data_IF_293729520130
#
_entry.id   IF_293729520130
#
_cell.length_a   1.000
_cell.length_b   1.000
_cell.length_c   1.000
_cell.angle_alpha   90.00
_cell.angle_beta   90.00
_cell.angle_gamma   90.00
#
_symmetry.space_group_name_H-M   'P 1'
#
loop_
_entity.id
_entity.type
_entity.pdbx_description
1 polymer ?
#
# COMPACT_ATOMS: atom_id res chain seq x y z
N UNK A 1 -5.53 15.88 -15.74
CA UNK A 1 -5.88 14.55 -14.83
C UNK A 1 -4.51 13.90 -15.33
N UNK A 2 -3.66 14.11 -16.10
CA UNK A 2 -2.19 13.31 -16.19
C UNK A 2 -1.33 13.35 -15.03
N UNK A 3 -2.13 13.04 -13.66
CA UNK A 3 -1.16 12.78 -12.18
C UNK A 3 -0.92 11.47 -11.83
N UNK A 4 -0.61 10.87 -12.85
CA UNK A 4 -0.36 9.14 -12.98
C UNK A 4 1.55 8.87 -13.15
N UNK A 5 2.05 7.97 -12.86
CA UNK A 5 2.96 7.27 -13.67
C UNK A 5 3.17 6.81 -14.55
N UNK A 6 3.90 6.73 -15.84
CA UNK A 6 3.81 5.83 -16.58
C UNK A 6 3.79 4.14 -16.80
N UNK A 7 4.58 3.64 -15.24
CA UNK A 7 5.22 2.67 -14.93
C UNK A 7 3.48 1.86 -14.08
N UNK A 8 3.01 2.95 -13.78
CA UNK A 8 1.98 2.49 -12.90
C UNK A 8 0.59 2.45 -13.67
N UNK A 9 0.42 2.32 -14.62
CA UNK A 9 -0.55 2.09 -16.11
C UNK A 9 -1.59 0.89 -15.63
N UNK A 10 -2.88 0.32 -15.22
CA UNK A 10 -3.29 -0.99 -14.79
C UNK A 10 -2.86 -1.37 -16.64
N UNK A 11 -3.21 -0.98 -18.02
CA UNK A 11 -3.50 -1.64 -18.52
C UNK A 11 -1.85 -2.11 -19.28
N UNK A 12 -0.75 -1.38 -18.58
CA UNK A 12 0.78 -2.12 -19.40
C UNK A 12 1.02 -2.71 -17.61
N UNK A 13 0.67 -3.03 -16.58
CA UNK A 13 0.98 -3.92 -15.40
C UNK A 13 0.46 -5.05 -15.75
N UNK A 14 -1.18 -5.36 -16.09
CA UNK A 14 -1.63 -6.33 -16.49
C UNK A 14 -1.48 -6.95 -17.64
N UNK A 15 -1.10 -6.24 -18.82
CA UNK A 15 -0.43 -7.14 -20.15
C UNK A 15 1.01 -7.42 -19.63
N UNK A 16 1.76 -7.23 -18.59
CA UNK A 16 3.12 -8.07 -18.25
C UNK A 16 2.94 -8.93 -17.34
N UNK A 17 2.00 -9.02 -16.54
CA UNK A 17 1.63 -10.27 -15.61
C UNK A 17 0.55 -11.16 -15.86
N UNK A 18 0.12 -11.38 -16.92
CA UNK A 18 -0.88 -12.30 -17.92
C UNK A 18 0.11 -13.48 -18.56
N UNK A 19 -1.07 -14.33 -18.74
CA UNK A 19 0.06 -15.69 -19.15
C UNK A 19 -0.23 -15.77 -20.65
N UNK A 20 0.10 -16.30 -21.21
CA UNK A 20 0.51 -16.47 -23.16
C UNK A 20 -1.11 -16.47 -23.53
N UNK A 21 -1.75 -17.37 -23.38
CA UNK A 21 -2.58 -17.72 -23.75
C UNK A 21 -4.16 -17.02 -23.22
N UNK A 22 -4.35 -16.20 -21.92
CA UNK A 22 -4.62 -14.74 -21.71
C UNK A 22 -4.76 -13.56 -22.44
N UNK A 23 -3.42 -13.47 -23.21
CA UNK A 23 -3.17 -11.81 -23.70
C UNK A 23 -3.91 -11.63 -24.66
N UNK A 24 -4.62 -12.87 -25.29
CA UNK A 24 -5.40 -12.62 -26.54
C UNK A 24 -6.98 -11.56 -26.06
N UNK A 25 -7.03 -12.31 -24.98
CA UNK A 25 -8.84 -12.02 -24.73
C UNK A 25 -8.56 -10.55 -24.25
N UNK A 26 -7.22 -10.52 -23.26
CA UNK A 26 -6.81 -9.29 -22.52
C UNK A 26 -6.17 -7.74 -23.62
N UNK A 27 -6.00 -7.96 -25.00
CA UNK A 27 -6.37 -7.64 -26.07
C UNK A 27 -7.48 -7.23 -26.40
N UNK A 28 -8.37 -7.91 -26.38
CA UNK A 28 -10.06 -7.52 -26.94
C UNK A 28 -10.62 -6.97 -25.63
N UNK A 29 -10.41 -6.91 -24.53
CA UNK A 29 -11.26 -6.47 -23.33
C UNK A 29 -10.64 -4.67 -23.34
N UNK A 30 -9.16 -4.91 -23.95
CA UNK A 30 -8.52 -3.56 -23.76
C UNK A 30 -9.34 -2.67 -24.98
N UNK A 31 -9.26 -3.19 -25.91
CA UNK A 31 -10.32 -2.39 -27.13
C UNK A 31 -11.86 -2.64 -26.72
N UNK A 32 -12.24 -3.34 -25.86
CA UNK A 32 -13.37 -3.05 -25.85
C UNK A 32 -13.80 -2.05 -24.63
N UNK A 33 -13.34 -1.46 -24.10
CA UNK A 33 -12.97 -0.42 -22.52
C UNK A 33 -12.83 0.50 -23.13
N UNK A 34 -12.02 0.89 -24.27
CA UNK A 34 -11.83 1.99 -24.97
C UNK A 34 -11.02 3.41 -23.37
N UNK A 35 -10.49 2.61 -22.93
CA UNK A 35 -10.29 3.79 -21.21
C UNK A 35 -9.37 4.65 -21.88
N UNK A 36 -9.89 5.83 -21.15
CA UNK A 36 -9.13 6.65 -21.19
C UNK A 36 -7.84 6.73 -19.85
N UNK A 37 -6.66 7.46 -20.35
CA UNK A 37 -5.81 7.35 -19.44
C UNK A 37 -5.66 7.67 -17.93
N UNK A 38 -6.65 8.55 -17.92
CA UNK A 38 -7.06 8.52 -16.35
C UNK A 38 -8.23 7.59 -16.00
N UNK A 39 -8.79 7.20 -16.64
CA UNK A 39 -9.48 5.99 -16.46
C UNK A 39 -8.93 4.33 -16.25
N UNK A 40 -8.07 3.96 -16.84
CA UNK A 40 -6.74 3.07 -16.64
C UNK A 40 -6.11 3.61 -15.04
N UNK A 41 -5.77 4.88 -14.62
CA UNK A 41 -5.31 5.11 -13.94
C UNK A 41 -5.93 4.87 -12.48
N UNK A 42 -7.21 5.27 -12.54
CA UNK A 42 -8.69 5.28 -12.17
C UNK A 42 -8.84 3.41 -11.40
N UNK A 43 -8.45 2.90 -12.44
CA UNK A 43 -8.56 1.32 -12.44
C UNK A 43 -7.79 0.36 -11.73
N UNK A 44 -6.03 0.90 -11.97
CA UNK A 44 -5.38 0.42 -11.24
C UNK A 44 -5.68 0.66 -10.01
N UNK A 45 -5.60 1.97 -9.37
CA UNK A 45 -6.00 2.61 -7.88
C UNK A 45 -6.99 1.93 -6.90
N UNK A 46 -8.19 1.65 -7.67
CA UNK A 46 -8.98 0.45 -7.28
C UNK A 46 -8.73 -1.00 -7.28
N UNK A 47 -7.99 -1.34 -8.44
CA UNK A 47 -7.56 -2.65 -8.73
C UNK A 47 -6.26 -2.69 -9.47
N UNK A 48 -4.72 -2.76 -7.77
CA UNK A 48 -3.75 -2.87 -8.50
C UNK A 48 -3.19 -4.00 -8.73
N UNK A 49 -2.45 -3.76 -9.93
CA UNK A 49 -1.54 -5.20 -10.31
C UNK A 49 -0.52 -5.15 -9.65
N UNK A 50 0.02 -5.68 -8.80
CA UNK A 50 1.45 -5.73 -8.53
C UNK A 50 2.21 -7.12 -8.83
N UNK A 51 3.89 -6.96 -9.09
CA UNK A 51 4.68 -7.67 -9.84
C UNK A 51 4.43 -9.36 -9.70
N UNK A 52 3.77 -9.50 -8.09
CA UNK A 52 3.51 -11.09 -8.00
C UNK A 52 2.10 -11.35 -8.25
N UNK A 53 1.48 -10.58 -8.80
CA UNK A 53 -0.16 -10.64 -8.96
C UNK A 53 0.09 -11.40 -10.53
N UNK A 54 -0.36 -13.34 -10.62
CA UNK A 54 -0.77 -13.50 -11.29
C UNK A 54 -1.92 -13.05 -11.64
N UNK A 55 -2.96 -12.43 -13.17
CA UNK A 55 -4.31 -12.26 -13.22
C UNK A 55 -4.46 -13.31 -14.35
N UNK A 56 -5.77 -14.10 -13.90
CA UNK A 56 -6.36 -14.82 -14.71
C UNK A 56 -7.61 -14.54 -15.28
N UNK A 57 -8.52 -15.39 -16.39
CA UNK A 57 -9.41 -15.36 -16.84
C UNK A 57 -10.24 -14.14 -16.31
N UNK A 58 -10.95 -15.05 -14.98
CA UNK A 58 -11.77 -14.59 -14.14
C UNK A 58 -11.14 -13.18 -13.88
N UNK A 59 -10.23 -12.71 -13.19
CA UNK A 59 -9.95 -11.43 -12.79
C UNK A 59 -9.88 -10.38 -13.90
N UNK A 60 -9.58 -10.42 -14.90
CA UNK A 60 -10.36 -9.92 -16.17
C UNK A 60 -11.31 -9.42 -16.14
N UNK A 61 -12.57 -10.58 -16.18
CA UNK A 61 -13.73 -10.72 -16.15
C UNK A 61 -14.73 -9.50 -14.99
N UNK A 62 -13.97 -9.44 -13.76
CA UNK A 62 -14.48 -8.85 -13.19
C UNK A 62 -14.12 -7.76 -13.38
N UNK A 63 -12.39 -7.30 -13.31
CA UNK A 63 -12.13 -5.79 -14.03
C UNK A 63 -13.24 -5.46 -14.79
N UNK A 64 -14.02 -6.18 -15.95
CA UNK A 64 -14.45 -6.02 -17.13
C UNK A 64 -15.67 -5.32 -16.31
N UNK A 65 -16.26 -5.86 -15.53
CA UNK A 65 -17.39 -5.85 -14.42
C UNK A 65 -17.20 -4.40 -14.06
N UNK A 66 -15.66 -3.78 -12.78
CA UNK A 66 -15.96 -2.70 -12.31
C UNK A 66 -15.94 -1.76 -13.28
N UNK A 67 -15.07 -1.83 -14.44
CA UNK A 67 -15.39 -0.84 -15.98
C UNK A 67 -16.82 -0.78 -16.45
N UNK A 68 -17.57 -1.48 -15.66
CA UNK A 68 -18.95 -0.95 -16.04
C UNK A 68 -19.46 -0.59 -15.30
N UNK A 69 -19.28 -0.81 -13.95
CA UNK A 69 -19.93 -0.11 -12.10
C UNK A 69 -19.19 1.40 -12.93
N UNK A 70 -17.94 1.99 -12.98
CA UNK A 70 -17.56 2.90 -12.85
C UNK A 70 -18.53 3.68 -13.82
N UNK A 71 -18.58 3.31 -15.19
CA UNK A 71 -19.27 4.19 -16.42
C UNK A 71 -20.38 4.41 -15.96
N UNK A 72 -21.35 3.63 -15.16
CA UNK A 72 -22.45 3.34 -14.76
C UNK A 72 -23.48 2.77 -15.46
N UNK A 73 -23.25 1.53 -16.33
CA UNK A 73 -24.07 0.81 -17.32
C UNK A 73 -25.30 -0.15 -16.72
N UNK A 74 -25.00 -0.10 -15.54
CA UNK A 74 -25.70 -1.12 -14.39
C UNK A 74 -26.69 0.20 -13.62
N UNK A 75 -27.75 0.26 -13.67
CA UNK A 75 -28.82 1.31 -13.45
C UNK A 75 -28.49 0.93 -11.57
N UNK A 76 -28.26 -0.34 -11.32
CA UNK A 76 -28.64 -0.62 -9.23
C UNK A 76 -27.35 0.23 -9.05
N UNK A 77 -26.43 0.42 -9.69
CA UNK A 77 -24.73 0.70 -9.24
C UNK A 77 -25.16 2.35 -9.05
N UNK A 78 -26.03 3.05 -8.86
CA UNK A 78 -26.28 4.77 -8.78
C UNK A 78 -25.27 5.20 -7.59
N UNK A 79 -24.17 6.65 -8.32
CA UNK A 79 -23.28 7.26 -7.38
C UNK A 79 -24.22 7.90 -6.12
N UNK A 80 -23.45 7.50 -5.03
CA UNK A 80 -24.14 8.48 -3.66
C UNK A 80 -24.33 9.98 -4.20
N UNK A 81 -25.22 10.57 -3.62
CA UNK A 81 -25.76 12.03 -3.12
C UNK A 81 -24.69 12.37 -1.81
N UNK A 82 -24.39 13.37 -1.70
CA UNK A 82 -23.82 14.44 -0.38
C UNK A 82 -24.50 14.26 0.47
N UNK A 83 -25.96 13.78 0.57
CA UNK A 83 -26.85 13.40 2.02
C UNK A 83 -26.82 11.93 2.15
N UNK A 84 -26.40 11.40 1.67
CA UNK A 84 -26.52 9.74 1.10
C UNK A 84 -24.90 9.33 2.02
N UNK A 85 -24.13 9.67 1.42
CA UNK A 85 -22.22 9.58 2.14
C UNK A 85 -22.06 10.08 2.92
N UNK A 86 -23.03 11.29 3.66
CA UNK A 86 -23.20 11.99 4.81
C UNK A 86 -23.35 11.24 6.01
N UNK A 87 -24.10 10.28 5.87
CA UNK A 87 -24.97 9.05 6.63
C UNK A 87 -24.19 7.93 6.60
N UNK A 88 -23.53 7.78 5.82
CA UNK A 88 -22.69 6.27 5.78
C UNK A 88 -22.54 5.81 7.44
N UNK A 89 -21.95 4.77 7.55
CA UNK A 89 -21.77 4.06 8.39
C UNK A 89 -20.78 2.97 8.68
N UNK A 90 -19.84 2.38 9.29
CA UNK A 90 -19.20 1.09 9.17
C UNK A 90 -19.69 0.05 8.80
N UNK A 91 -21.24 -0.18 9.42
CA UNK A 91 -21.41 -1.55 9.50
C UNK A 91 -21.95 -1.52 8.13
N UNK A 92 -22.50 -0.50 7.65
CA UNK A 92 -23.58 -0.77 6.22
C UNK A 92 -22.65 -0.71 4.99
N UNK A 93 -21.31 -0.45 5.12
CA UNK A 93 -20.89 -0.04 4.01
C UNK A 93 -19.51 -1.63 3.50
N UNK A 94 -19.21 -2.61 4.62
CA UNK A 94 -18.79 -3.25 4.77
C UNK A 94 -19.55 -4.91 4.62
N UNK A 95 -20.70 -4.77 5.06
CA UNK A 95 -21.38 -5.97 4.54
C UNK A 95 -22.14 -6.12 3.57
N UNK A 96 -22.31 -4.95 2.60
CA UNK A 96 -22.88 -4.54 1.04
C UNK A 96 -22.51 -4.55 0.08
N UNK A 97 -22.19 -5.58 -0.78
CA UNK A 97 -21.65 -5.56 -1.79
C UNK A 97 -21.93 -4.55 -2.75
N UNK A 98 -23.51 -4.09 -2.49
CA UNK A 98 -23.83 -2.88 -3.60
C UNK A 98 -23.17 -1.74 -2.86
N UNK A 99 -22.77 -1.93 -1.29
CA UNK A 99 -22.28 0.02 -0.90
C UNK A 99 -21.01 0.32 -1.96
N UNK A 100 -19.94 -0.72 -1.84
CA UNK A 100 -18.95 -1.30 -2.54
C UNK A 100 -18.81 -0.80 -3.84
N UNK A 101 -19.47 -1.12 -4.71
CA UNK A 101 -20.10 -0.49 -6.53
C UNK A 101 -20.61 0.76 -6.13
N UNK A 102 -21.32 0.53 -5.36
CA UNK A 102 -21.96 2.37 -5.63
C UNK A 102 -20.93 3.62 -5.15
N UNK A 103 -19.84 2.98 -4.73
CA UNK A 103 -18.74 3.71 -3.70
C UNK A 103 -17.27 4.00 -5.08
N UNK A 104 -17.64 2.77 -5.68
CA UNK A 104 -16.41 2.72 -7.16
C UNK A 104 -17.42 3.63 -7.71
N UNK A 105 -18.45 3.83 -8.03
CA UNK A 105 -19.30 4.68 -9.23
C UNK A 105 -19.35 6.17 -8.85
N UNK A 106 -19.24 5.77 -7.34
CA UNK A 106 -19.04 7.75 -6.98
C UNK A 106 -17.71 8.49 -6.90
N UNK A 107 -16.74 7.20 -6.69
CA UNK A 107 -15.12 8.13 -7.24
C UNK A 107 -15.36 8.68 -8.71
N UNK A 108 -15.28 7.41 -9.11
CA UNK A 108 -15.66 8.00 -11.25
C UNK A 108 -16.80 9.30 -11.66
N UNK A 109 -17.50 9.08 -10.72
CA UNK A 109 -18.98 10.16 -10.88
C UNK A 109 -18.22 11.53 -10.77
N UNK A 110 -17.46 11.57 -9.44
CA UNK A 110 -16.92 12.66 -8.69
C UNK A 110 -15.90 13.26 -10.27
N UNK A 111 -14.91 12.21 -9.95
CA UNK A 111 -13.71 12.28 -11.37
C UNK A 111 -14.00 13.33 -12.78
N UNK A 112 -15.29 12.20 -13.08
CA UNK A 112 -15.53 12.89 -14.39
C UNK A 112 -16.06 13.80 -14.85
N UNK A 113 -16.80 14.56 -13.54
CA UNK A 113 -17.94 15.17 -13.68
C UNK A 113 -17.51 16.69 -13.11
N UNK A 114 -16.02 16.39 -11.91
CA UNK A 114 -15.47 17.18 -11.38
C UNK A 114 -16.19 17.80 -9.92
N UNK A 115 -17.00 17.24 -9.55
CA UNK A 115 -17.94 17.14 -8.68
C UNK A 115 -17.03 17.32 -7.56
N UNK A 116 -16.71 18.32 -7.37
CA UNK A 116 -16.14 18.49 -5.64
C UNK A 116 -16.54 18.79 -4.57
N UNK A 117 -17.96 18.87 -4.48
CA UNK A 117 -18.93 18.46 -3.35
C UNK A 117 -18.80 17.46 -2.57
N UNK A 118 -19.29 16.82 -3.66
CA UNK A 118 -19.43 15.03 -3.18
C UNK A 118 -18.19 14.51 -2.84
N UNK A 119 -17.33 14.72 -4.05
CA UNK A 119 -15.83 14.61 -3.25
C UNK A 119 -15.37 14.69 -1.52
N UNK A 120 -16.01 16.01 -1.39
CA UNK A 120 -15.05 16.14 -0.11
C UNK A 120 -15.57 15.42 0.67
N UNK A 121 -17.41 15.18 0.64
CA UNK A 121 -18.04 14.43 1.79
C UNK A 121 -17.66 13.09 1.81
N UNK A 122 -17.62 12.86 1.05
CA UNK A 122 -17.59 11.19 0.66
C UNK A 122 -16.10 11.20 1.51
N UNK A 123 -14.81 11.95 1.18
CA UNK A 123 -13.62 11.92 2.05
C UNK A 123 -13.74 12.20 3.62
N UNK A 124 -14.64 13.37 3.90
CA UNK A 124 -15.06 13.64 5.05
C UNK A 124 -15.82 12.36 5.80
N UNK A 125 -16.85 11.96 5.32
CA UNK A 125 -17.48 10.40 5.68
C UNK A 125 -16.53 9.09 5.58
N UNK A 126 -15.44 8.72 5.15
CA UNK A 126 -14.28 8.23 5.08
C UNK A 126 -13.63 8.33 6.45
N UNK A 127 -13.19 9.84 6.69
CA UNK A 127 -12.48 10.06 7.91
C UNK A 127 -13.46 9.79 9.30
N UNK A 128 -14.44 10.29 9.58
CA UNK A 128 -15.36 9.56 10.92
C UNK A 128 -15.26 8.02 10.68
N UNK A 129 -15.55 7.50 9.06
CA UNK A 129 -15.43 5.66 9.54
C UNK A 129 -13.94 5.13 10.23
N UNK A 130 -12.65 5.93 9.48
CA UNK A 130 -11.38 5.22 10.06
C UNK A 130 -11.35 5.74 11.67
N UNK A 131 -12.11 7.20 11.96
CA UNK A 131 -12.01 7.45 13.58
C UNK A 131 -12.81 6.55 14.45
N UNK A 132 -14.10 6.45 13.53
CA UNK A 132 -14.78 5.59 14.86
C UNK A 132 -14.69 3.87 14.91
N UNK A 133 -13.36 3.31 14.07
CA UNK A 133 -12.88 2.25 14.09
C UNK A 133 -11.91 1.52 15.40
N UNK A 134 -12.69 1.12 16.46
CA UNK A 134 -12.43 0.54 17.76
C UNK A 134 -12.57 -0.44 17.79
N UNK A 135 -13.44 -0.99 17.28
CA UNK A 135 -13.74 -2.98 17.58
C UNK A 135 -13.17 -3.47 16.39
N UNK A 136 -12.07 -4.05 16.01
CA UNK A 136 -12.16 -5.15 15.05
C UNK A 136 -12.48 -6.05 13.82
N UNK A 137 -13.85 -5.12 13.43
CA UNK A 137 -15.30 -6.33 13.17
C UNK A 137 -15.11 -5.37 11.31
N UNK A 138 -14.04 -5.22 10.68
CA UNK A 138 -13.97 -5.06 9.32
C UNK A 138 -12.50 -5.66 8.74
N UNK A 139 -12.96 -6.03 8.16
CA UNK A 139 -11.56 -6.97 7.27
C UNK A 139 -10.61 -6.39 6.87
N UNK A 140 -10.00 -6.66 6.54
CA UNK A 140 -8.07 -6.17 5.99
C UNK A 140 -8.22 -5.36 4.98
N UNK A 141 -9.31 -6.39 3.99
CA UNK A 141 -9.17 -5.93 2.55
C UNK A 141 -10.12 -4.48 2.38
N UNK A 142 -11.54 -4.89 2.92
CA UNK A 142 -12.27 -3.65 2.84
C UNK A 142 -11.63 -2.41 3.55
N UNK A 143 -10.98 -2.46 4.59
CA UNK A 143 -9.87 -1.13 4.99
C UNK A 143 -9.29 -0.73 3.79
N UNK A 144 -8.61 -1.81 3.75
CA UNK A 144 -7.34 -1.49 2.19
C UNK A 144 -8.22 -0.88 0.73
N UNK A 145 -9.20 -1.39 1.01
CA UNK A 145 -10.46 -0.36 -0.25
C UNK A 145 -10.77 0.61 -0.05
N UNK A 146 -11.11 0.94 1.30
CA UNK A 146 -11.57 2.32 1.66
C UNK A 146 -10.13 3.05 1.50
N UNK A 147 -9.36 2.72 1.95
CA UNK A 147 -8.34 3.78 2.20
C UNK A 147 -7.65 3.84 0.82
N UNK A 148 -7.54 3.12 -0.29
CA UNK A 148 -7.09 3.66 -1.31
C UNK A 148 -8.53 4.56 -2.36
N UNK A 149 -9.62 4.32 -1.97
CA UNK A 149 -10.55 5.75 -2.11
C UNK A 149 -10.34 6.72 -1.67
N UNK A 150 -10.16 6.96 -0.42
CA UNK A 150 -9.56 7.93 0.42
C UNK A 150 -8.35 8.57 -0.21
N UNK A 151 -7.34 7.82 -0.25
CA UNK A 151 -5.89 8.90 -0.84
C UNK A 151 -6.09 9.25 -2.20
N UNK A 152 -7.44 8.79 -3.79
CA UNK A 152 -7.77 8.58 -3.99
C UNK A 152 -8.43 10.35 -4.12
N UNK A 153 -9.84 10.19 -3.75
CA UNK A 153 -10.23 11.81 -3.58
C UNK A 153 -9.11 12.39 -3.13
N UNK A 154 -8.64 12.44 -2.16
CA UNK A 154 -7.01 13.77 -1.78
C UNK A 154 -6.52 13.68 -2.75
N UNK A 155 -5.71 12.54 -3.85
CA UNK A 155 -5.23 12.86 -4.74
C UNK A 155 -5.60 14.14 -5.53
N UNK A 156 -7.28 13.70 -6.16
CA UNK A 156 -7.55 14.39 -7.55
C UNK A 156 -8.09 15.51 -7.17
N UNK A 157 -8.37 15.62 -5.71
CA UNK A 157 -9.09 16.81 -5.35
C UNK A 157 -7.93 17.70 -4.55
N UNK A 158 -6.58 17.71 -4.36
CA UNK A 158 -5.61 18.15 -3.58
C UNK A 158 -5.47 19.56 -3.41
N UNK A 159 -5.77 20.09 -4.73
CA UNK A 159 -6.36 21.49 -4.31
C UNK A 159 -7.56 21.92 -3.39
N UNK A 160 -8.28 21.06 -2.65
CA UNK A 160 -9.43 21.28 -2.10
C UNK A 160 -9.68 20.85 -0.64
N UNK A 161 -7.82 20.09 -0.43
CA UNK A 161 -7.64 19.59 0.90
C UNK A 161 -7.10 21.04 1.66
N UNK A 162 -7.51 20.36 2.79
CA UNK A 162 -6.96 21.80 3.88
C UNK A 162 -5.27 21.39 4.28
N UNK A 163 -4.39 22.10 4.66
CA UNK A 163 -3.17 22.18 4.35
C UNK A 163 -2.80 20.99 6.37
N UNK A 164 -3.45 21.12 6.66
CA UNK A 164 -3.12 19.74 7.89
C UNK A 164 -3.10 18.50 7.43
N UNK A 165 -4.16 18.13 6.76
CA UNK A 165 -4.37 17.34 6.30
C UNK A 165 -3.45 16.96 5.22
N UNK A 166 -2.74 17.36 4.22
CA UNK A 166 -2.15 17.20 3.47
C UNK A 166 -0.57 17.54 4.35
N UNK A 167 -0.27 17.69 5.29
CA UNK A 167 1.00 17.48 6.19
C UNK A 167 0.96 15.93 7.08
N UNK A 168 -0.99 16.15 7.43
CA UNK A 168 -0.55 14.46 8.05
C UNK A 168 -0.50 13.86 6.96
N UNK A 169 -1.25 13.50 5.92
CA UNK A 169 -0.92 12.34 4.54
C UNK A 169 0.89 12.55 4.30
N UNK A 170 1.82 13.31 4.61
CA UNK A 170 2.89 13.14 4.14
C UNK A 170 4.02 13.04 5.61
N UNK A 171 3.33 13.40 6.56
CA UNK A 171 3.40 12.84 7.93
C UNK A 171 3.80 11.34 8.01
N UNK A 172 2.96 10.88 7.65
CA UNK A 172 2.76 9.04 7.65
C UNK A 172 2.56 7.89 6.82
N UNK A 173 2.66 6.89 6.75
CA UNK A 173 2.39 6.03 5.63
C UNK A 173 1.81 5.71 4.32
N UNK A 174 0.62 6.80 4.03
CA UNK A 174 0.04 7.17 3.50
C UNK A 174 0.83 7.97 1.45
N UNK A 175 2.09 8.45 2.06
CA UNK A 175 2.72 8.83 0.88
C UNK A 175 3.15 7.56 0.43
N UNK A 176 3.96 6.27 1.09
CA UNK A 176 4.30 5.39 0.52
C UNK A 176 3.15 4.58 -0.25
N UNK A 177 1.75 4.62 0.21
CA UNK A 177 0.23 4.12 -0.54
C UNK A 177 0.24 4.98 -1.54
N UNK A 178 0.33 6.31 -1.75
CA UNK A 178 -0.02 6.74 -2.90
C UNK A 178 0.92 6.51 -3.74
N UNK A 179 2.57 6.29 -3.55
CA UNK A 179 3.37 6.07 -4.67
C UNK A 179 2.87 4.75 -4.89
N UNK A 180 2.81 3.55 -4.21
CA UNK A 180 2.51 2.34 -4.93
C UNK A 180 0.87 2.11 -5.89
N UNK A 181 -0.04 2.98 -5.62
CA UNK A 181 -0.64 3.52 -6.24
C UNK A 181 -0.67 4.30 -7.07
N UNK A 182 0.55 4.18 -7.93
CA UNK A 182 0.68 5.02 -9.15
C UNK A 182 0.60 6.51 -9.25
N UNK A 183 0.63 7.17 -7.99
CA UNK A 183 0.24 8.81 -8.14
C UNK A 183 1.43 9.69 -8.12
N UNK A 184 2.01 10.54 -9.15
CA UNK A 184 2.50 11.10 -9.15
C UNK A 184 3.02 12.61 -8.61
N UNK A 185 3.11 12.20 -6.71
CA UNK A 185 3.08 13.31 -5.70
C UNK A 185 3.31 14.71 -6.52
N UNK A 186 4.90 14.83 -6.91
CA UNK A 186 5.46 15.53 -7.89
C UNK A 186 5.00 16.58 -8.52
N UNK A 187 4.09 15.81 -9.33
CA UNK A 187 2.95 16.67 -10.41
C UNK A 187 1.68 17.29 -9.49
N UNK A 188 1.34 16.57 -9.08
CA UNK A 188 -0.01 16.73 -7.45
C UNK A 188 0.46 18.68 -7.08
N UNK A 189 1.36 17.81 -6.34
CA UNK A 189 1.95 19.25 -5.35
C UNK A 189 2.37 20.37 -6.65
N UNK A 190 3.00 20.15 -7.47
CA UNK A 190 3.78 21.38 -8.88
C UNK A 190 1.77 21.74 -9.37
N UNK A 191 0.83 21.23 -9.71
CA UNK A 191 -0.01 21.42 -9.83
C UNK A 191 -0.92 22.73 -9.25
N UNK A 192 -1.15 22.50 -7.84
CA UNK A 192 -1.49 22.81 -6.41
C UNK A 192 -0.38 24.19 -6.55
N UNK A 193 0.51 23.75 -6.46
CA UNK A 193 1.78 25.26 -6.01
C UNK A 193 1.71 25.79 -6.79
N UNK A 194 1.34 25.84 -8.21
CA UNK A 194 1.41 26.68 -9.41
C UNK A 194 0.31 27.80 -9.10
N UNK A 195 -0.81 27.67 -8.38
CA UNK A 195 -1.77 28.25 -8.45
C UNK A 195 -1.81 29.46 -7.41
N UNK A 196 -0.40 29.06 -6.24
CA UNK A 196 -0.61 29.88 -4.89
C UNK A 196 0.22 31.14 -5.84
N UNK A 197 -0.49 32.48 -5.32
CA UNK A 197 0.03 33.27 -5.98
C UNK A 197 1.33 33.93 -5.55
N UNK A 198 1.40 33.87 -3.79
CA UNK A 198 2.25 34.52 -3.55
C UNK A 198 3.57 33.63 -2.85
N UNK A 199 4.61 34.26 -3.59
CA UNK A 199 5.85 33.22 -3.66
C UNK A 199 6.39 32.80 -2.32
N UNK A 200 6.06 33.90 -1.51
CA UNK A 200 6.63 33.02 -0.11
C UNK A 200 5.71 32.18 0.75
N UNK A 201 3.93 31.71 -0.03
CA UNK A 201 3.41 30.97 0.41
C UNK A 201 3.73 29.59 -0.27
N UNK A 202 4.12 29.59 -1.49
CA UNK A 202 4.58 28.50 -2.11
C UNK A 202 5.48 27.75 -1.46
N UNK A 203 6.30 28.63 -1.26
CA UNK A 203 7.78 28.13 -0.53
C UNK A 203 7.65 27.24 0.52
N UNK A 204 6.92 28.50 1.64
CA UNK A 204 6.67 27.63 3.03
C UNK A 204 5.58 26.51 2.78
N UNK A 205 4.58 25.93 1.70
CA UNK A 205 3.96 25.05 1.73
C UNK A 205 4.94 23.71 1.63
N UNK A 206 5.50 23.96 0.42
CA UNK A 206 6.91 23.09 0.47
C UNK A 206 7.76 23.08 0.73
N UNK A 207 8.51 24.02 1.96
CA UNK A 207 9.23 23.50 3.04
C UNK A 207 8.23 22.27 4.38
N UNK A 208 7.33 23.12 4.76
CA UNK A 208 6.61 22.46 5.80
C UNK A 208 6.07 21.05 5.42
N UNK A 209 5.56 20.20 4.11
CA UNK A 209 5.92 19.32 3.61
C UNK A 209 6.72 18.58 3.43
N UNK A 210 8.03 19.37 3.07
CA UNK A 210 9.73 18.63 3.01
C UNK A 210 9.44 18.14 4.63
N UNK A 211 9.47 18.99 5.74
CA UNK A 211 9.11 18.76 6.71
C UNK A 211 8.70 17.52 7.30
N UNK A 212 7.30 17.56 6.82
CA UNK A 212 6.61 16.61 7.16
C UNK A 212 7.18 14.75 6.94
N UNK A 213 7.56 14.99 6.08
CA UNK A 213 8.42 13.66 5.04
C UNK A 213 9.76 13.29 5.99
N UNK A 214 10.54 14.35 6.37
CA UNK A 214 11.67 14.28 7.04
C UNK A 214 11.65 13.67 8.29
N UNK A 215 10.42 14.33 9.04
CA UNK A 215 9.78 13.26 10.67
C UNK A 215 9.43 12.25 10.62
N UNK A 216 8.62 11.80 9.33
CA UNK A 216 8.08 10.45 8.90
C UNK A 216 9.10 9.59 9.62
N UNK A 217 7.98 8.48 10.28
CA UNK A 217 8.48 7.28 11.17
C UNK A 217 7.99 6.17 10.81
N UNK A 218 7.38 6.14 9.27
CA UNK A 218 7.06 5.12 8.78
C UNK A 218 7.90 4.29 8.15
N UNK A 219 7.98 2.68 8.31
CA UNK A 219 9.04 1.69 8.01
C UNK A 219 8.80 1.56 6.21
N UNK A 220 10.12 1.76 5.54
CA UNK A 220 10.23 1.70 4.15
C UNK A 220 11.90 0.84 4.02
N UNK A 221 11.86 -0.52 3.57
CA UNK A 221 12.84 -0.77 3.03
C UNK A 221 13.35 -1.19 4.08
N UNK A 222 15.18 -1.97 3.87
CA UNK A 222 16.09 -2.36 4.60
C UNK A 222 17.43 -1.84 4.41
N UNK A 223 18.43 -1.89 5.85
CA UNK A 223 19.56 -1.38 5.47
C UNK A 223 20.43 -2.93 5.19
N UNK A 224 21.95 -2.42 4.83
CA UNK A 224 23.09 -3.55 4.21
C UNK A 224 22.83 -4.56 5.12
N UNK A 225 22.33 -4.11 6.34
CA UNK A 225 22.75 -5.26 7.64
C UNK A 225 21.06 -6.06 8.10
N UNK A 226 20.03 -5.78 6.95
CA UNK A 226 18.69 -6.87 6.76
C UNK A 226 18.07 -5.94 7.84
N UNK A 227 18.64 -4.53 8.39
CA UNK A 227 17.76 -3.91 9.85
C UNK A 227 16.18 -2.99 9.11
N UNK A 228 15.26 -3.08 8.89
CA UNK A 228 13.84 -2.24 8.62
C UNK A 228 14.58 -0.82 9.39
N UNK A 229 14.09 -0.03 8.12
CA UNK A 229 14.28 1.79 8.22
C UNK A 229 12.76 2.33 7.83
N UNK A 230 13.14 3.50 8.64
CA UNK A 230 12.17 4.43 8.49
C UNK A 230 12.54 5.74 7.45
N UNK A 231 11.33 6.16 6.84
CA UNK A 231 11.54 7.75 5.80
C UNK A 231 12.65 8.33 6.64
N UNK A 232 12.08 8.71 7.65
CA UNK A 232 12.96 9.90 8.01
C UNK A 232 14.34 9.36 8.17
N UNK A 233 15.03 8.04 8.56
CA UNK A 233 16.02 7.48 8.53
C UNK A 233 16.99 7.35 7.04
N UNK A 234 16.30 7.36 6.02
CA UNK A 234 16.50 7.31 4.81
C UNK A 234 16.95 8.73 4.40
N UNK A 235 16.19 9.55 4.37
CA UNK A 235 15.81 11.45 4.06
C UNK A 235 17.40 11.70 4.84
N UNK A 236 17.47 11.14 5.94
CA UNK A 236 18.88 11.83 7.08
C UNK A 236 20.35 11.25 6.69
N UNK A 237 19.93 9.91 6.20
CA UNK A 237 21.53 9.68 5.32
C UNK A 237 21.84 10.37 4.05
N UNK A 238 20.51 10.31 3.43
CA UNK A 238 20.78 11.59 2.07
C UNK A 238 21.21 12.62 2.50
N UNK A 239 20.46 13.74 3.72
CA UNK A 239 21.08 14.78 4.00
C UNK A 239 22.54 15.05 4.37
N UNK A 240 23.04 13.73 5.13
CA UNK A 240 24.25 13.58 5.73
C UNK A 240 25.22 13.65 3.97
N UNK A 241 24.95 12.49 3.20
CA UNK A 241 25.44 12.14 2.03
C UNK A 241 25.73 13.71 0.71
N UNK A 242 24.79 14.09 0.67
CA UNK A 242 24.43 15.34 -0.06
C UNK A 242 25.29 16.78 0.28
N UNK A 243 25.59 16.45 1.46
CA UNK A 243 26.45 17.85 2.31
C UNK A 243 25.69 19.05 1.91
N UNK A 244 24.32 18.85 2.02
CA UNK A 244 23.62 20.26 1.94
C UNK A 244 23.49 20.49 0.09
N UNK A 245 23.90 19.82 -1.07
CA UNK A 245 23.46 19.85 -1.93
C UNK A 245 22.78 18.86 -2.51
N UNK A 246 21.12 19.72 -2.56
CA UNK A 246 20.31 18.66 -2.76
C UNK A 246 19.84 19.02 -4.41
N UNK A 247 20.66 18.45 -5.28
CA UNK A 247 20.39 18.39 -6.65
C UNK A 247 20.38 17.37 -7.50
N UNK A 248 20.11 17.42 -8.81
CA UNK A 248 19.47 15.70 -9.58
C UNK A 248 21.29 15.01 -9.51
N UNK A 249 22.48 15.94 -9.29
CA UNK A 249 23.76 14.76 -9.50
C UNK A 249 24.19 14.28 -7.76
N UNK A 250 23.68 14.93 -6.64
CA UNK A 250 23.63 14.04 -5.23
C UNK A 250 22.74 13.13 -5.45
N UNK A 251 21.38 13.12 -6.08
CA UNK A 251 20.87 12.17 -5.83
C UNK A 251 21.00 11.14 -6.66
N UNK A 252 21.10 11.47 -7.86
CA UNK A 252 21.69 10.24 -8.75
C UNK A 252 23.09 8.97 -7.78
N UNK A 253 24.15 10.04 -7.83
CA UNK A 253 25.11 9.12 -6.77
C UNK A 253 24.30 8.35 -5.69
N UNK A 254 23.69 9.15 -4.55
CA UNK A 254 23.30 8.49 -3.56
C UNK A 254 22.21 6.78 -4.09
N UNK A 255 21.45 7.74 -5.03
CA UNK A 255 20.86 6.37 -5.61
C UNK A 255 20.89 5.13 -6.44
N UNK A 256 22.19 5.65 -7.12
CA UNK A 256 23.39 4.64 -7.43
C UNK A 256 24.34 3.48 -6.69
N UNK A 257 23.93 4.28 -5.08
CA UNK A 257 25.14 3.44 -4.14
C UNK A 257 24.86 2.31 -3.85
N UNK A 258 25.47 1.08 -3.71
CA UNK A 258 25.43 -0.18 -3.90
C UNK A 258 24.88 -0.22 -2.27
N UNK A 259 26.05 0.64 -1.53
CA UNK A 259 26.13 -0.04 0.24
C UNK A 259 24.84 0.77 0.83
N UNK A 260 24.06 1.40 0.36
CA UNK A 260 22.69 1.73 1.12
C UNK A 260 21.70 1.10 0.72
N UNK A 261 21.67 0.39 -0.49
CA UNK A 261 20.52 -0.29 -1.32
C UNK A 261 20.52 -1.83 -1.78
N UNK A 262 21.68 -2.41 -1.09
CA UNK A 262 22.01 -3.32 -1.42
C UNK A 262 20.92 -4.65 -1.30
N UNK A 263 20.01 -4.62 -0.11
CA UNK A 263 19.61 -5.42 0.22
C UNK A 263 17.79 -5.06 -0.04
N UNK A 264 17.27 -3.56 -0.15
CA UNK A 264 16.15 -3.57 -0.54
C UNK A 264 15.90 -4.27 -1.22
N UNK A 265 14.43 -4.24 -1.51
CA UNK A 265 13.85 -5.51 -2.48
C UNK A 265 13.49 -4.09 -3.88
N UNK A 266 13.55 -4.44 -5.23
CA UNK A 266 13.39 -3.55 -5.84
C UNK A 266 11.94 -2.50 -5.84
N UNK A 267 11.33 -2.92 -5.25
CA UNK A 267 10.14 -1.81 -5.57
C UNK A 267 10.02 -0.96 -4.35
N UNK A 268 10.38 -1.53 -2.66
CA UNK A 268 10.93 -0.56 -2.30
C UNK A 268 12.17 0.19 -2.23
N UNK A 269 13.10 0.11 -3.01
CA UNK A 269 14.20 1.01 -3.54
C UNK A 269 13.84 2.34 -4.30
N UNK A 270 13.03 1.51 -5.27
CA UNK A 270 12.02 2.43 -6.27
C UNK A 270 10.81 3.76 -5.44
N UNK A 271 10.48 3.34 -4.66
CA UNK A 271 9.69 4.07 -3.75
C UNK A 271 10.59 4.85 -3.15
N UNK A 272 11.71 4.59 -1.99
CA UNK A 272 12.79 5.58 -1.59
C UNK A 272 13.34 6.38 -2.67
N UNK A 273 13.79 6.39 -3.83
CA UNK A 273 14.20 7.16 -4.92
C UNK A 273 12.91 8.08 -5.38
N UNK A 274 11.71 7.79 -5.23
CA UNK A 274 10.65 8.88 -5.21
C UNK A 274 10.62 9.95 -4.38
N UNK A 275 10.62 9.23 -2.94
CA UNK A 275 10.66 9.85 -1.92
C UNK A 275 11.58 11.22 -1.66
N UNK A 276 12.52 10.50 -2.23
CA UNK A 276 14.08 10.96 -2.18
C UNK A 276 14.01 12.35 -3.36
N UNK A 277 13.49 12.30 -4.64
CA UNK A 277 13.08 12.80 -5.50
C UNK A 277 11.76 14.35 -5.34
N UNK A 278 11.21 13.54 -4.94
CA UNK A 278 10.02 14.63 -4.03
C UNK A 278 10.68 15.72 -2.73
N UNK A 279 11.27 15.15 -1.86
CA UNK A 279 11.94 15.74 -1.28
C UNK A 279 13.17 17.07 -1.48
N UNK A 280 13.66 16.52 -2.66
CA UNK A 280 14.72 17.33 -3.29
C UNK A 280 13.86 18.04 -3.55
N UNK A 281 12.47 17.87 -4.74
CA UNK A 281 12.02 19.05 -5.21
C UNK A 281 11.23 19.78 -4.65
N UNK A 282 10.51 19.94 -3.28
CA UNK A 282 10.15 20.68 -1.93
C UNK A 282 11.04 21.42 -1.19
N UNK A 283 12.21 20.96 -1.20
CA UNK A 283 13.38 21.79 -0.42
C UNK A 283 13.54 22.84 -1.38
N UNK A 284 13.98 22.80 -2.69
CA UNK A 284 13.74 23.41 -3.95
C UNK A 284 12.86 24.39 -4.48
N UNK A 285 11.87 24.44 -3.60
CA UNK A 285 10.65 25.27 -3.70
C UNK A 285 9.47 25.16 -5.12
N UNK A 286 10.01 23.91 -5.98
CA UNK A 286 9.99 24.11 -7.30
C UNK A 286 10.40 24.74 -8.33
N UNK A 287 10.66 26.01 -8.18
CA UNK A 287 11.23 26.69 -8.45
C UNK A 287 12.69 27.43 -8.79
N UNK A 288 13.47 26.69 -8.90
CA UNK A 288 14.66 27.29 -9.25
C UNK A 288 15.29 28.35 -8.56
N UNK A 289 15.79 28.33 -6.82
CA UNK A 289 16.44 29.03 -6.28
C UNK A 289 17.32 27.97 -5.41
N UNK A 290 18.65 27.98 -5.53
CA UNK A 290 19.62 26.55 -4.75
C UNK A 290 19.19 27.03 -3.46
N UNK A 291 19.14 26.46 -3.10
CA UNK A 291 19.06 25.69 -1.59
C UNK A 291 18.10 26.93 -0.35
N UNK A 292 16.52 25.99 -0.95
CA UNK A 292 15.36 26.11 0.54
C UNK A 292 16.00 26.15 1.71
N UNK A 293 15.67 27.25 2.90
CA UNK A 293 16.64 27.13 3.83
C UNK A 293 16.38 25.92 4.78
N UNK A 294 17.06 25.29 4.85
CA UNK A 294 17.36 23.92 5.34
C UNK A 294 16.63 24.15 7.26
N UNK A 295 17.04 25.64 7.79
CA UNK A 295 16.65 26.27 8.58
C UNK A 295 15.39 26.14 9.17
N UNK A 296 14.33 26.59 8.03
CA UNK A 296 12.94 26.33 8.24
C UNK A 296 12.50 24.85 8.12
N UNK A 297 12.66 24.18 7.22
CA UNK A 297 12.65 22.85 7.20
C UNK A 297 12.50 22.30 9.15
N UNK A 298 14.29 22.97 9.89
CA UNK A 298 14.24 22.27 10.74
C UNK A 298 13.29 22.79 11.94
N UNK A 299 13.21 23.45 11.77
CA UNK A 299 12.32 24.59 12.78
C UNK A 299 11.01 24.09 13.15
N UNK A 300 10.76 23.89 11.41
CA UNK A 300 8.90 23.47 11.38
C UNK A 300 9.20 21.69 11.95
N UNK A 301 10.05 20.77 12.18
CA UNK A 301 9.82 19.93 12.14
C UNK A 301 10.06 19.75 13.23
N UNK A 302 11.00 20.25 14.03
CA UNK A 302 10.63 20.63 15.69
C UNK A 302 9.61 21.01 16.38
N UNK A 303 8.71 21.59 15.48
CA UNK A 303 7.72 21.96 16.16
C UNK A 303 6.37 20.89 15.65
N UNK A 304 6.69 20.02 14.66
CA UNK A 304 5.64 19.10 14.37
C UNK A 304 5.34 18.22 15.53
N UNK A 305 5.88 18.19 16.51
CA UNK A 305 5.42 17.09 17.78
C UNK A 305 5.57 18.46 19.01
N UNK A 306 4.16 18.97 19.17
CA UNK A 306 3.18 19.04 20.24
C UNK A 306 1.93 18.90 20.40
N UNK A 307 1.66 18.33 19.11
CA UNK A 307 -0.02 18.02 18.99
C UNK A 307 0.04 17.04 18.09
N UNK A 308 -0.81 15.45 18.75
CA UNK A 308 -1.60 14.53 17.76
C UNK A 308 -1.59 14.16 16.66
N UNK A 309 -0.30 13.53 15.80
CA UNK A 309 -0.69 12.54 15.13
C UNK A 309 -0.19 10.92 15.71
N UNK A 310 -1.13 10.77 16.72
CA UNK A 310 -1.00 9.22 17.51
C UNK A 310 -0.67 8.31 15.77
N UNK A 311 0.19 7.47 15.77
CA UNK A 311 0.35 6.25 14.77
C UNK A 311 -0.80 5.37 14.41
N UNK A 312 -1.91 5.56 15.13
CA UNK A 312 -3.15 4.68 15.58
C UNK A 312 -4.03 4.04 14.26
N UNK A 313 -3.54 4.69 13.52
CA UNK A 313 -4.42 3.92 12.10
C UNK A 313 -3.73 2.83 11.41
N UNK A 314 -2.23 2.47 11.94
CA UNK A 314 -1.39 1.52 11.62
C UNK A 314 -0.83 0.38 12.01
N UNK A 315 -1.50 0.02 13.43
CA UNK A 315 -1.23 -1.43 13.80
C UNK A 315 -1.18 -2.50 13.01
N UNK A 316 -1.93 -1.79 11.97
CA UNK A 316 -2.29 -2.75 10.77
C UNK A 316 -1.12 -3.37 9.75
N UNK A 317 -0.45 -2.15 9.46
CA UNK A 317 0.72 -2.47 8.82
C UNK A 317 2.06 -2.73 8.82
N UNK A 318 1.90 -2.78 10.23
CA UNK A 318 3.05 -4.07 10.88
C UNK A 318 3.33 -5.25 10.16
N UNK A 319 3.41 -5.27 8.79
CA UNK A 319 3.70 -6.63 8.16
C UNK A 319 5.47 -6.09 7.36
N UNK A 320 6.14 -5.80 7.98
CA UNK A 320 7.25 -6.56 7.91
C UNK A 320 8.27 -6.35 9.34
N UNK A 321 7.20 -6.08 9.94
CA UNK A 321 7.47 -6.74 11.46
C UNK A 321 7.03 -7.88 12.32
N UNK A 322 7.30 -9.29 11.74
CA UNK A 322 6.95 -10.33 12.98
C UNK A 322 8.52 -10.85 12.41
N UNK A 323 9.70 -10.62 11.94
CA UNK A 323 11.07 -10.47 12.21
C UNK A 323 11.73 -10.13 13.64
N UNK A 324 12.19 -10.18 14.85
CA UNK A 324 12.44 -9.60 16.12
C UNK A 324 11.85 -9.57 16.99
N UNK A 325 10.85 -9.51 17.94
CA UNK A 325 10.52 -9.65 19.05
C UNK A 325 10.93 -11.13 19.74
N UNK A 326 11.95 -11.96 19.60
CA UNK A 326 12.96 -12.72 20.42
C UNK A 326 13.34 -12.29 21.14
N UNK A 327 12.60 -12.00 22.84
CA UNK A 327 13.13 -12.46 24.33
C UNK A 327 11.99 -11.67 25.09
N UNK A 328 11.98 -12.42 26.07
CA UNK A 328 10.72 -13.30 26.80
C UNK A 328 10.05 -12.51 27.66
N UNK A 329 8.54 -12.55 27.77
CA UNK A 329 7.71 -12.50 28.96
C UNK A 329 7.78 -13.42 29.44
N UNK A 330 7.82 -13.63 30.82
CA UNK A 330 7.69 -14.24 31.87
C UNK A 330 6.33 -14.53 32.28
N UNK A 331 6.05 -15.55 32.00
CA UNK A 331 4.41 -16.30 32.67
C UNK A 331 5.16 -17.28 33.12
N UNK A 332 4.91 -16.72 34.58
CA UNK A 332 4.62 -18.05 35.66
C UNK A 332 3.41 -18.24 36.05
N UNK A 333 2.93 -19.43 35.32
CA UNK A 333 2.69 -20.50 36.17
C UNK A 333 2.96 -21.93 35.52
N UNK A 334 3.19 -22.91 35.15
CA UNK A 334 3.07 -24.42 35.69
C UNK A 334 2.08 -24.92 34.50
N UNK A 335 2.41 -24.84 33.01
CA UNK A 335 1.71 -26.39 32.62
C UNK A 335 2.93 -27.34 31.97
N UNK A 336 2.84 -28.88 32.60
CA UNK A 336 3.90 -29.41 32.98
C UNK A 336 4.06 -29.69 31.16
N UNK A 337 5.59 -29.76 30.86
CA UNK A 337 6.14 -30.39 29.72
C UNK A 337 5.65 -31.86 29.48
N UNK A 338 4.92 -32.07 28.38
CA UNK A 338 4.89 -33.94 27.83
C UNK A 338 5.95 -34.00 26.79
N UNK A 339 6.44 -34.51 25.84
CA UNK A 339 6.99 -34.65 24.63
C UNK A 339 8.29 -33.72 24.04
N UNK A 340 9.54 -33.68 24.51
CA UNK A 340 10.83 -33.79 24.02
C UNK A 340 11.19 -34.67 23.64
N UNK A 341 11.40 -34.84 21.94
CA UNK A 341 12.15 -35.38 21.10
C UNK A 341 13.27 -34.98 20.23
N UNK A 342 14.79 -34.53 21.11
CA UNK A 342 15.85 -34.25 20.63
C UNK A 342 16.70 -35.47 19.88
N UNK A 343 16.56 -35.49 18.46
CA UNK A 343 17.53 -36.72 17.73
C UNK A 343 18.08 -35.68 16.82
N UNK A 344 19.80 -35.94 16.83
CA UNK A 344 20.98 -34.65 16.02
C UNK A 344 21.15 -34.93 14.42
N UNK A 345 21.17 -34.11 14.33
CA UNK A 345 21.60 -32.87 13.22
C UNK A 345 20.95 -33.06 11.68
N UNK A 346 20.02 -31.79 11.78
CA UNK A 346 19.65 -31.21 10.90
C UNK A 346 18.99 -30.17 11.19
N UNK A 347 18.90 -28.90 10.14
CA UNK A 347 18.32 -27.52 10.00
C UNK A 347 17.07 -28.00 10.39
N UNK A 348 16.65 -27.64 12.12
CA UNK A 348 15.07 -27.53 12.51
C UNK A 348 13.99 -26.75 11.83
N UNK A 349 13.26 -27.20 10.63
CA UNK A 349 12.22 -25.96 10.49
C UNK A 349 11.12 -26.26 11.45
N UNK A 350 10.48 -25.41 12.04
CA UNK A 350 9.47 -24.89 13.35
C UNK A 350 8.63 -25.85 11.94
N UNK A 351 6.86 -25.86 12.88
CA UNK A 351 6.12 -26.59 12.03
C UNK A 351 5.53 -24.89 11.34
N UNK A 352 5.18 -23.86 11.59
CA UNK A 352 5.19 -22.50 11.42
C UNK A 352 5.89 -22.36 10.41
N UNK A 353 7.40 -22.21 10.19
CA UNK A 353 7.62 -22.26 8.81
C UNK A 353 7.59 -22.46 8.14
N UNK A 354 7.08 -24.09 7.79
CA UNK A 354 6.54 -24.93 6.96
C UNK A 354 5.19 -23.94 6.47
N UNK A 355 4.67 -23.39 7.82
CA UNK A 355 3.12 -23.16 6.86
C UNK A 355 3.28 -22.31 6.39
N UNK A 356 4.43 -21.28 6.77
CA UNK A 356 4.43 -19.84 6.14
C UNK A 356 5.04 -20.37 4.77
N UNK A 357 5.66 -20.91 4.47
CA UNK A 357 6.22 -21.38 3.46
C UNK A 357 5.23 -21.44 2.31
N UNK A 358 4.59 -22.70 2.77
CA UNK A 358 3.55 -22.94 1.31
C UNK A 358 2.16 -22.13 1.39
N UNK A 359 1.90 -21.37 2.63
CA UNK A 359 0.98 -19.97 2.80
C UNK A 359 1.53 -19.13 1.96
N UNK A 360 2.92 -18.93 1.81
CA UNK A 360 3.29 -18.02 0.62
C UNK A 360 3.53 -18.41 -0.79
N UNK A 361 3.57 -19.00 -1.03
CA UNK A 361 3.56 -20.26 -2.45
C UNK A 361 2.24 -20.44 -3.29
N UNK A 362 1.24 -20.76 -1.82
CA UNK A 362 -0.44 -21.38 -2.63
C UNK A 362 -1.45 -20.62 -1.99
N UNK A 363 -1.13 -19.40 -2.01
CA UNK A 363 -1.46 -17.97 -1.09
C UNK A 363 -2.31 -18.98 0.51
N UNK A 364 -3.22 -17.84 0.59
CA UNK A 364 -4.09 -18.16 2.01
C UNK A 364 -5.19 -18.88 2.13
N UNK A 365 -4.94 -19.44 3.12
CA UNK A 365 -5.97 -20.74 4.22
C UNK A 365 -7.49 -20.25 4.28
N UNK A 366 -8.13 -20.40 3.00
CA UNK A 366 -9.27 -19.53 3.06
C UNK A 366 -10.22 -20.81 3.67
N UNK A 367 -10.92 -20.53 4.49
CA UNK A 367 -11.83 -21.69 5.11
C UNK A 367 -11.37 -23.23 5.36
N UNK A 368 -10.42 -22.84 5.89
CA UNK A 368 -9.15 -23.98 6.39
C UNK A 368 -9.18 -25.06 5.18
N UNK A 369 -8.45 -24.78 4.08
CA UNK A 369 -8.58 -25.44 2.83
C UNK A 369 -7.49 -24.51 2.30
N UNK A 370 -6.51 -24.98 1.55
CA UNK A 370 -5.94 -24.74 0.02
C UNK A 370 -6.59 -25.14 -0.98
N UNK A 371 -6.79 -23.98 -1.92
CA UNK A 371 -7.29 -23.81 -3.29
C UNK A 371 -7.08 -24.96 -4.00
N UNK A 372 -5.33 -25.44 -4.03
CA UNK A 372 -4.74 -26.43 -4.65
C UNK A 372 -3.94 -27.61 -3.87
N UNK A 373 -5.24 -28.42 -3.26
CA UNK A 373 -4.43 -30.11 -2.21
C UNK A 373 -3.38 -30.54 -2.59
N UNK A 374 -3.67 -31.06 -4.23
CA UNK A 374 -2.47 -32.06 -4.20
C UNK A 374 -0.85 -30.88 -4.72
N UNK A 375 -0.76 -29.89 -5.58
CA UNK A 375 0.35 -28.63 -5.23
C UNK A 375 0.81 -28.76 -3.88
N UNK A 376 -0.01 -28.74 -3.02
CA UNK A 376 0.19 -28.73 -1.37
C UNK A 376 1.06 -29.74 -0.82
N UNK A 377 0.11 -30.66 -1.32
CA UNK A 377 0.51 -31.77 -0.34
C UNK A 377 1.94 -32.63 -1.34
N UNK A 378 2.08 -32.08 -2.60
CA UNK A 378 3.65 -32.32 -3.43
C UNK A 378 4.84 -31.44 -2.70
N UNK A 379 3.96 -30.34 -2.78
CA UNK A 379 5.22 -29.29 -1.68
C UNK A 379 5.76 -29.78 -0.56
N UNK A 380 4.73 -30.33 0.19
CA UNK A 380 5.52 -30.85 1.79
C UNK A 380 6.27 -31.68 1.61
N UNK A 381 5.99 -33.06 0.21
CA UNK A 381 6.63 -33.85 0.24
C UNK A 381 8.04 -33.67 -0.29
N UNK A 382 8.37 -32.55 -1.07
CA UNK A 382 9.70 -31.64 -1.45
C UNK A 382 9.99 -31.13 -0.17
N UNK A 383 9.76 -30.43 1.11
CA UNK A 383 10.13 -30.00 2.32
C UNK A 383 10.58 -31.14 3.18
N UNK A 384 9.41 -31.87 3.12
CA UNK A 384 9.79 -33.29 4.26
C UNK A 384 10.99 -34.08 3.44
N UNK A 385 11.80 -34.20 2.34
CA UNK A 385 13.18 -34.54 1.39
C UNK A 385 14.28 -33.64 1.96
N UNK A 386 13.74 -32.42 1.73
CA UNK A 386 14.71 -31.08 1.76
C UNK A 386 15.44 -30.89 3.31
N UNK A 387 14.12 -31.02 4.59
CA UNK A 387 14.51 -30.69 5.74
C UNK A 387 14.71 -32.21 6.58
N UNK A 388 14.75 -33.25 5.44
CA UNK A 388 14.78 -34.80 5.97
C UNK A 388 13.80 -34.97 7.73
N UNK A 389 12.63 -34.64 6.99
CA UNK A 389 11.77 -34.50 8.39
C UNK A 389 10.46 -35.24 7.61
N UNK A 390 10.11 -35.95 7.68
CA UNK A 390 8.79 -36.72 7.20
C UNK A 390 7.48 -36.50 7.80
N UNK A 391 7.93 -35.91 9.11
CA UNK A 391 6.25 -35.47 9.61
C UNK A 391 5.97 -34.10 9.16
N UNK A 392 6.59 -33.59 7.60
CA UNK A 392 6.06 -32.44 7.30
C UNK A 392 5.25 -33.11 6.53
N UNK A 393 5.15 -34.10 5.65
CA UNK A 393 3.74 -34.65 4.84
C UNK A 393 2.63 -35.07 6.02
N UNK A 394 3.04 -35.29 7.06
CA UNK A 394 1.25 -35.07 7.95
C UNK A 394 1.39 -34.23 8.74
N UNK A 395 1.21 -32.78 7.72
CA UNK A 395 1.18 -31.51 8.38
C UNK A 395 -0.77 -30.88 7.52
N UNK A 396 -0.87 -31.14 6.40
CA UNK A 396 -1.76 -31.25 6.01
C UNK A 396 -2.45 -32.45 5.18
N UNK A 397 -3.21 -33.20 6.70
CA UNK A 397 -4.22 -34.18 6.52
C UNK A 397 -5.57 -33.94 5.50
N UNK A 398 -6.21 -34.98 5.65
CA UNK A 398 -7.90 -35.34 5.34
C UNK A 398 -8.53 -36.02 6.79
N UNK A 399 -9.34 -34.91 7.26
CA UNK A 399 -10.02 -35.42 8.54
C UNK A 399 -11.48 -35.61 8.03
N UNK A 400 -11.57 -37.42 8.10
CA UNK A 400 -12.64 -38.07 7.71
C UNK A 400 -14.20 -37.45 8.24
N UNK A 401 -13.68 -36.99 9.34
CA UNK A 401 -14.92 -36.79 10.20
C UNK A 401 -15.50 -35.61 10.02
N UNK A 402 -15.03 -34.43 9.73
CA UNK A 402 -15.31 -32.95 9.10
C UNK A 402 -15.59 -32.71 7.36
N UNK A 403 -14.79 -33.96 6.64
CA UNK A 403 -14.74 -34.25 4.90
C UNK A 403 -13.90 -33.09 4.58
N UNK A 404 -13.15 -33.02 4.93
CA UNK A 404 -12.35 -31.51 4.98
C UNK A 404 -10.60 -31.67 5.10
N UNK A 405 -9.66 -31.19 4.05
CA UNK A 405 -8.26 -31.07 4.84
C UNK A 405 -8.30 -30.46 5.67
N UNK A 406 -7.23 -30.55 6.68
CA UNK A 406 -6.58 -29.65 8.22
C UNK A 406 -5.43 -29.67 7.91
N UNK A 407 -5.00 -28.30 8.35
CA UNK A 407 -3.54 -27.93 9.07
C UNK A 407 -3.25 -28.86 10.73
N UNK A 408 -2.36 -29.62 10.72
CA UNK A 408 -2.24 -30.03 11.90
C UNK A 408 -0.80 -28.95 12.63
N UNK A 409 -1.14 -28.46 14.24
CA UNK A 409 0.14 -27.48 14.56
C UNK A 409 0.81 -28.63 15.46
#
# INVERSE_FOLDING_TARGET
MGIFKSQFIFTKQAANALEADVVQQFASYTKDWHLYNWEDGLLFQIFPVVSSLKLSLVDLEDVAEIVKIMRGENKEFVQFSVDEVSGLNINGLYNDDLNIKRLIRTIYYCLNNNDVDLAIATRESLDKIFAEKKDGSVSYSSFAFLLRIYLCLFSYYFRHVPDELSHFIFANSYVVVLIQMGFDLEKIIMDYNSTLIVFNNRMNFCLELAASLSENESFIGVDVNGQPKTIKYWIDNFRVYSKKSFDGTSLLNFTSDKNYFGRCTATDKEIIIQIFQLYTHLINGFLAVPGGDLNVVNVWAQNLEKNNFSDDIFGYFKITENMNKNKPVEYSKSLKMDNIVEYDNNTIIDANAVHLIVSSEFGYFLDDQYPDVDLVLKRLAELAVTFNNPKILEMYYFDDQENKFKWSI
#
